data_IF_305248914944
#
_entry.id   IF_305248914944
#
_cell.length_a   1.000
_cell.length_b   1.000
_cell.length_c   1.000
_cell.angle_alpha   90.00
_cell.angle_beta   90.00
_cell.angle_gamma   90.00
#
_symmetry.space_group_name_H-M   'P 1'
#
loop_
_entity.id
_entity.type
_entity.pdbx_description
1 polymer ?
#
# COMPACT_ATOMS: atom_id res chain seq x y z
N UNK A 1 -14.61 11.03 6.62
CA UNK A 1 -13.76 10.90 5.23
C UNK A 1 -13.16 9.84 5.41
N UNK A 2 -13.29 8.90 4.14
CA UNK A 2 -12.57 7.40 4.13
C UNK A 2 -11.14 7.64 3.65
N UNK A 3 -9.83 7.13 4.06
CA UNK A 3 -8.59 6.74 3.33
C UNK A 3 -9.27 5.79 1.66
N UNK A 4 -8.14 6.40 0.96
CA UNK A 4 -8.56 5.08 -0.06
C UNK A 4 -7.27 4.18 -0.12
N UNK A 5 -7.71 2.97 -0.55
CA UNK A 5 -7.63 2.08 -0.89
C UNK A 5 -6.89 1.81 -2.46
N UNK A 6 -5.92 1.10 -2.58
CA UNK A 6 -5.69 0.19 -3.76
C UNK A 6 -4.97 -0.61 -3.80
N UNK A 7 -6.32 -2.04 -4.21
CA UNK A 7 -5.41 -3.60 -4.23
C UNK A 7 -5.34 -3.87 -5.64
N UNK A 8 -4.41 -4.01 -5.61
CA UNK A 8 -3.72 -5.23 -6.70
C UNK A 8 -3.32 -6.39 -6.69
N UNK A 9 -4.13 -7.06 -7.61
CA UNK A 9 -4.15 -8.55 -7.62
C UNK A 9 -4.75 -9.39 -8.53
N UNK A 10 -4.10 -10.38 -9.73
CA UNK A 10 -4.64 -10.62 -10.28
C UNK A 10 -5.92 -11.63 -10.30
N UNK A 11 -6.51 -12.24 -9.20
CA UNK A 11 -6.81 -13.11 -8.68
C UNK A 11 -8.26 -12.12 -8.70
N UNK A 12 -9.14 -12.02 -9.28
CA UNK A 12 -10.84 -11.44 -8.68
C UNK A 12 -11.18 -12.08 -8.09
N UNK A 13 -11.02 -12.59 -7.01
CA UNK A 13 -11.91 -13.59 -6.14
C UNK A 13 -11.36 -12.42 -5.06
N UNK A 14 -9.98 -12.57 -5.06
CA UNK A 14 -9.40 -11.80 -3.62
C UNK A 14 -10.09 -10.56 -3.88
N UNK A 15 -9.72 -9.83 -5.22
CA UNK A 15 -9.99 -8.45 -5.39
C UNK A 15 -11.58 -8.08 -4.90
N UNK A 16 -12.74 -9.44 -5.46
CA UNK A 16 -14.12 -9.19 -4.44
C UNK A 16 -14.23 -9.31 -3.26
N UNK A 17 -13.48 -10.35 -2.83
CA UNK A 17 -13.74 -10.54 -1.37
C UNK A 17 -13.04 -9.22 -0.13
N UNK A 18 -12.13 -8.80 -0.84
CA UNK A 18 -10.93 -7.71 -0.58
C UNK A 18 -12.12 -6.09 -0.59
N UNK A 19 -12.75 -6.30 -1.44
CA UNK A 19 -13.86 -5.07 -1.79
C UNK A 19 -14.63 -4.71 -0.78
N UNK A 20 -15.47 -6.09 -0.20
CA UNK A 20 -16.85 -6.46 0.38
C UNK A 20 -16.22 -6.47 1.82
N UNK A 21 -14.87 -6.79 2.47
CA UNK A 21 -14.94 -6.71 3.67
C UNK A 21 -14.13 -5.27 3.89
N UNK A 22 -13.81 -4.33 2.92
CA UNK A 22 -13.24 -3.03 3.26
C UNK A 22 -13.72 -2.16 2.92
N UNK A 23 -14.83 -1.88 1.98
CA UNK A 23 -15.96 -0.94 1.70
C UNK A 23 -16.35 -0.37 2.78
N UNK A 24 -16.39 -1.16 4.03
CA UNK A 24 -17.14 0.09 5.20
C UNK A 24 -16.34 0.96 5.55
N UNK A 25 -15.04 0.60 5.70
CA UNK A 25 -14.01 1.56 6.05
C UNK A 25 -13.16 2.69 4.69
N UNK A 26 -13.09 2.37 3.72
CA UNK A 26 -12.12 2.42 2.85
C UNK A 26 -13.23 2.68 1.83
N UNK A 27 -12.25 3.85 0.67
CA UNK A 27 -12.92 3.75 -0.40
C UNK A 27 -11.98 3.06 -1.32
N UNK A 28 -12.28 2.40 -1.96
CA UNK A 28 -11.74 0.95 -2.26
C UNK A 28 -11.92 0.94 -3.84
N UNK A 29 -10.50 1.07 -4.50
CA UNK A 29 -9.91 0.77 -5.93
C UNK A 29 -9.27 -0.84 -5.69
N UNK A 30 -10.19 -1.46 -7.02
CA UNK A 30 -9.09 -2.66 -7.30
C UNK A 30 -8.43 -2.68 -9.10
N UNK A 31 -7.57 -3.25 -9.13
CA UNK A 31 -6.59 -3.39 -10.21
C UNK A 31 -5.67 -4.52 -10.36
N UNK A 32 -6.63 -5.61 -11.51
CA UNK A 32 -5.97 -7.00 -11.77
C UNK A 32 -4.59 -7.41 -12.51
N UNK A 33 -4.10 -6.24 -12.83
CA UNK A 33 -3.08 -5.59 -13.95
C UNK A 33 -2.11 -4.35 -13.27
N UNK A 34 -1.11 -4.61 -13.51
CA UNK A 34 -0.27 -3.12 -13.64
C UNK A 34 -0.73 -2.46 -14.35
N UNK A 35 -1.12 -2.53 -15.53
CA UNK A 35 -1.66 -1.33 -16.07
C UNK A 35 -2.57 -0.64 -15.73
N UNK A 36 -3.65 -1.47 -15.26
CA UNK A 36 -4.96 -0.78 -14.45
C UNK A 36 -3.92 -0.21 -13.35
N UNK A 37 -3.51 -0.68 -12.76
CA UNK A 37 -3.05 -0.16 -11.17
C UNK A 37 -2.52 1.09 -11.58
N UNK A 38 -1.51 1.25 -12.91
CA UNK A 38 -0.91 2.75 -12.92
C UNK A 38 -1.74 3.99 -13.25
N UNK A 39 -3.20 3.24 -14.53
CA UNK A 39 -4.28 4.47 -14.42
C UNK A 39 -5.02 4.76 -12.73
N UNK A 40 -4.77 3.87 -12.17
CA UNK A 40 -5.68 4.13 -10.78
C UNK A 40 -4.56 4.88 -9.78
N UNK A 41 -3.16 5.25 -10.29
CA UNK A 41 -2.35 5.76 -9.29
C UNK A 41 -3.41 7.43 -9.34
N UNK A 42 -3.67 7.55 -10.41
CA UNK A 42 -4.13 9.26 -10.33
C UNK A 42 -5.59 9.73 -9.64
N UNK A 43 -5.89 8.88 -8.76
CA UNK A 43 -7.14 9.12 -7.91
C UNK A 43 -6.35 9.39 -6.71
N UNK A 44 -4.93 9.06 -6.45
CA UNK A 44 -3.95 9.18 -5.12
C UNK A 44 -4.58 8.40 -4.00
N UNK A 45 -4.11 7.02 -4.37
CA UNK A 45 -4.42 6.20 -3.13
C UNK A 45 -3.48 5.98 -1.84
N UNK A 46 -4.43 6.61 -0.31
CA UNK A 46 -3.57 6.29 0.67
C UNK A 46 -2.61 5.37 1.12
N UNK A 47 -3.29 4.24 0.49
CA UNK A 47 -2.24 2.96 0.89
C UNK A 47 -2.60 1.82 -0.25
N UNK A 48 -1.40 1.13 -0.69
CA UNK A 48 -1.61 0.23 -1.55
C UNK A 48 -1.63 -1.62 -1.48
N UNK A 49 -2.02 -1.72 -1.72
CA UNK A 49 -2.05 -3.78 -1.35
C UNK A 49 -1.70 -4.04 -2.69
N UNK A 50 -0.19 -5.08 -2.37
CA UNK A 50 0.30 -5.59 -3.72
C UNK A 50 1.17 -6.92 -3.90
N UNK A 51 -0.17 -7.35 -4.83
CA UNK A 51 0.56 -8.79 -5.13
C UNK A 51 2.11 -8.72 -6.04
N UNK A 52 2.74 -9.65 -5.44
CA UNK A 52 3.92 -10.03 -6.40
C UNK A 52 3.50 -10.65 -7.79
N UNK A 53 2.96 -12.10 -7.62
CA UNK A 53 2.30 -12.91 -8.67
C UNK A 53 1.38 -12.17 -9.84
N UNK A 54 2.07 -11.71 -10.49
CA UNK A 54 0.74 -11.42 -11.68
C UNK A 54 1.74 -11.22 -12.95
N UNK A 55 0.95 -11.99 -14.35
CA UNK A 55 1.23 -11.60 -15.06
C UNK A 55 1.44 -10.31 -15.83
N UNK A 56 2.66 -10.36 -16.90
CA UNK A 56 3.13 -9.54 -17.21
C UNK A 56 4.51 -8.40 -17.20
N UNK A 57 3.93 -8.33 -16.18
CA UNK A 57 5.10 -7.07 -14.68
C UNK A 57 4.58 -7.58 -13.25
N UNK A 58 5.56 -8.24 -12.68
CA UNK A 58 5.13 -8.92 -11.03
C UNK A 58 5.12 -7.75 -10.16
N UNK A 59 4.70 -7.50 -9.03
CA UNK A 59 4.85 -6.70 -7.97
C UNK A 59 5.86 -6.33 -7.92
N UNK A 60 6.80 -6.48 -7.97
CA UNK A 60 7.76 -5.78 -7.20
C UNK A 60 8.50 -5.15 -8.17
N UNK A 61 8.60 -5.19 -9.54
CA UNK A 61 8.57 -4.57 -10.59
C UNK A 61 7.54 -3.50 -10.55
N UNK A 62 6.49 -3.56 -10.47
CA UNK A 62 5.59 -2.61 -10.12
C UNK A 62 5.93 -1.73 -8.98
N UNK A 63 6.24 -2.61 -7.90
CA UNK A 63 6.47 -1.34 -6.99
C UNK A 63 7.73 -0.54 -7.01
N UNK A 64 8.80 -1.25 -7.90
CA UNK A 64 9.75 -0.09 -7.75
C UNK A 64 9.63 0.99 -8.59
N UNK A 65 8.66 0.91 -9.74
CA UNK A 65 8.62 1.87 -10.82
C UNK A 65 7.44 3.09 -10.06
N UNK A 66 6.25 2.65 -9.61
CA UNK A 66 5.45 3.65 -8.56
C UNK A 66 6.36 4.17 -7.75
N UNK A 67 7.38 3.61 -7.17
CA UNK A 67 8.05 4.23 -5.22
C UNK A 67 8.61 5.31 -5.29
N UNK A 68 9.11 5.84 -7.09
CA UNK A 68 9.70 7.16 -7.12
C UNK A 68 7.85 8.41 -7.50
N UNK A 69 7.05 7.90 -7.69
CA UNK A 69 6.13 9.09 -7.96
C UNK A 69 4.98 8.67 -7.26
N UNK A 70 5.26 7.97 -5.92
CA UNK A 70 4.21 8.21 -4.73
C UNK A 70 4.76 8.19 -3.45
N UNK A 71 3.66 8.35 -2.27
CA UNK A 71 4.67 8.48 -1.32
C UNK A 71 4.08 7.66 0.16
N UNK A 72 2.63 7.12 -0.45
CA UNK A 72 1.95 6.76 0.26
C UNK A 72 2.54 5.34 0.47
N UNK A 73 2.10 4.45 2.13
CA UNK A 73 2.56 3.03 1.98
C UNK A 73 1.71 2.18 1.21
N UNK A 74 3.60 1.06 1.08
CA UNK A 74 2.88 -0.03 0.25
C UNK A 74 3.13 -1.33 0.91
N UNK A 75 1.71 -2.21 0.99
CA UNK A 75 2.24 -3.48 1.41
C UNK A 75 1.91 -4.54 0.87
N UNK A 76 2.57 -5.42 0.74
CA UNK A 76 3.21 -6.33 -0.44
C UNK A 76 1.87 -7.41 0.31
N UNK A 77 1.03 -7.99 0.26
CA UNK A 77 -0.25 -9.28 -0.33
C UNK A 77 0.03 -10.63 -1.03
N UNK A 78 1.26 -11.41 -0.29
CA UNK A 78 1.41 -12.63 -0.91
C UNK A 78 1.36 -13.77 -1.13
N UNK A 79 1.47 -14.83 -1.50
CA UNK A 79 1.91 -16.06 -1.28
C UNK A 79 3.31 -16.75 -1.62
N UNK A 80 4.17 -15.53 -1.76
CA UNK A 80 5.53 -15.76 -1.49
C UNK A 80 6.31 -15.74 -0.53
N UNK A 81 6.57 -16.62 0.17
CA UNK A 81 6.93 -16.49 1.81
C UNK A 81 8.62 -16.30 2.31
N UNK A 82 9.38 -16.93 1.04
CA UNK A 82 10.46 -17.02 1.23
C UNK A 82 11.33 -15.50 2.11
N UNK A 83 12.29 -16.08 2.40
CA UNK A 83 13.14 -14.90 2.97
C UNK A 83 13.60 -13.78 2.33
N UNK A 84 14.38 -14.10 1.30
CA UNK A 84 14.66 -13.56 0.27
C UNK A 84 13.63 -12.93 -0.43
N UNK A 85 12.50 -13.27 -0.88
CA UNK A 85 11.21 -12.65 -0.94
C UNK A 85 10.85 -11.36 -0.07
N UNK A 86 10.97 -11.71 0.79
CA UNK A 86 10.40 -10.41 1.66
C UNK A 86 11.57 -9.30 1.71
N UNK A 87 13.12 -9.61 1.78
CA UNK A 87 14.34 -8.74 1.93
C UNK A 87 13.80 -7.79 0.24
N UNK A 88 13.27 -8.72 -0.82
CA UNK A 88 13.89 -7.84 -2.08
C UNK A 88 12.22 -6.56 -2.34
N UNK A 89 11.34 -7.32 -1.72
CA UNK A 89 10.01 -6.92 -1.02
C UNK A 89 10.20 -5.29 -0.32
N UNK A 90 10.68 -5.20 0.37
CA UNK A 90 11.17 -4.28 1.73
C UNK A 90 12.16 -3.43 0.99
N UNK A 91 13.18 -4.05 -0.22
CA UNK A 91 14.24 -3.53 -0.35
C UNK A 91 13.94 -2.39 -2.14
N UNK A 92 12.86 -3.11 -2.71
CA UNK A 92 12.36 -2.33 -3.77
C UNK A 92 11.51 -0.94 -3.48
N UNK A 93 10.90 -1.26 -2.08
CA UNK A 93 10.41 0.40 -1.64
C UNK A 93 8.98 -0.16 -1.06
N UNK A 94 8.62 -1.25 -0.40
CA UNK A 94 7.51 -1.96 0.02
C UNK A 94 8.01 -1.37 1.81
N UNK A 95 6.41 -0.97 2.63
CA UNK A 95 6.69 -0.27 3.79
C UNK A 95 6.26 -1.69 4.71
N UNK A 96 5.90 -2.68 4.24
CA UNK A 96 5.27 -3.90 4.64
C UNK A 96 5.28 -5.52 3.80
N UNK A 97 4.74 -6.78 4.88
CA UNK A 97 4.69 -7.95 3.68
C UNK A 97 3.83 -8.79 4.65
N UNK A 98 2.46 -9.22 3.96
CA UNK A 98 2.13 -9.94 4.79
C UNK A 98 1.79 -11.03 3.60
N UNK A 99 1.82 -12.35 4.49
CA UNK A 99 1.74 -13.71 3.56
C UNK A 99 0.54 -14.31 3.60
N UNK A 100 -0.09 -14.82 2.13
CA UNK A 100 -1.45 -15.41 2.28
C UNK A 100 -0.97 -16.92 2.17
N UNK A 101 -2.09 -17.59 3.26
CA UNK A 101 -3.29 -17.05 3.47
C UNK A 101 -2.94 -16.00 5.02
N UNK A 102 -3.81 -14.59 4.85
CA UNK A 102 -3.66 -13.65 6.08
C UNK A 102 -5.02 -13.75 6.71
N UNK A 103 -4.94 -13.35 7.83
CA UNK A 103 -6.39 -12.87 8.67
C UNK A 103 -6.55 -11.31 8.65
N UNK A 104 -8.10 -11.44 8.16
CA UNK A 104 -8.54 -9.88 7.94
C UNK A 104 -8.30 -8.44 9.37
N UNK A 105 -7.99 -9.75 10.15
CA UNK A 105 -7.89 -8.47 11.60
C UNK A 105 -6.63 -7.94 11.77
N UNK A 106 -5.57 -9.03 11.49
CA UNK A 106 -4.03 -8.55 11.22
C UNK A 106 -3.84 -7.73 10.26
N UNK A 107 -4.75 -7.73 8.75
CA UNK A 107 -4.69 -6.71 7.84
C UNK A 107 -5.07 -5.77 7.87
N UNK A 108 -6.13 -5.38 8.43
CA UNK A 108 -7.00 -4.04 8.55
C UNK A 108 -5.88 -3.69 9.66
N UNK A 109 -5.22 -4.40 11.16
CA UNK A 109 -4.46 -3.75 12.10
C UNK A 109 -3.45 -2.81 11.24
N UNK A 110 -2.67 -4.09 10.22
CA UNK A 110 -1.59 -3.35 9.79
C UNK A 110 -1.50 -1.80 9.14
N UNK A 111 -2.80 -2.27 8.36
CA UNK A 111 -3.45 -1.05 7.45
C UNK A 111 -3.18 0.41 8.38
N UNK A 112 -4.11 0.15 9.30
CA UNK A 112 -4.38 0.91 10.67
C UNK A 112 -3.24 1.56 10.70
N UNK A 113 -2.12 0.72 11.43
CA UNK A 113 -1.19 1.42 12.21
C UNK A 113 -0.31 2.60 10.67
N UNK A 114 -0.17 1.47 9.60
CA UNK A 114 0.24 2.32 8.23
C UNK A 114 -0.14 3.62 8.32
N UNK A 115 -1.92 4.24 8.19
CA UNK A 115 -2.27 5.49 8.09
C UNK A 115 -1.91 6.16 9.16
N UNK A 116 -1.93 5.85 10.46
CA UNK A 116 -1.34 6.26 11.92
C UNK A 116 -0.59 6.79 11.48
N UNK A 117 0.68 6.37 11.39
CA UNK A 117 2.10 6.63 11.21
C UNK A 117 2.31 7.73 10.07
N UNK A 118 1.50 8.07 8.76
CA UNK A 118 1.47 8.63 7.79
C UNK A 118 0.95 9.80 8.27
N UNK A 119 -0.66 9.82 8.90
CA UNK A 119 -0.58 11.19 9.97
C UNK A 119 0.28 11.59 10.96
N UNK A 120 1.04 10.79 11.83
CA UNK A 120 1.49 11.28 12.57
C UNK A 120 3.25 11.77 11.77
N UNK A 121 3.56 11.52 10.64
CA UNK A 121 4.74 11.73 9.77
C UNK A 121 3.91 13.78 9.26
N UNK A 122 2.48 13.11 8.93
CA UNK A 122 2.35 14.63 8.46
C UNK A 122 1.86 16.04 9.39
N UNK A 123 1.28 15.74 10.57
CA UNK A 123 1.50 16.17 11.41
C UNK A 123 2.90 17.04 12.17
N UNK A 124 3.96 15.78 12.59
CA UNK A 124 5.44 16.08 12.86
C UNK A 124 6.06 16.74 11.62
N UNK A 125 5.90 17.11 10.31
CA UNK A 125 6.30 17.52 9.29
C UNK A 125 5.77 19.40 9.18
N UNK A 126 4.64 19.04 9.94
CA UNK A 126 4.05 20.59 9.65
C UNK A 126 4.41 21.26 10.76
N UNK A 127 4.62 20.55 12.15
CA UNK A 127 5.49 20.93 13.62
C UNK A 127 6.41 21.72 13.28
N UNK A 128 7.66 20.84 12.98
CA UNK A 128 9.27 21.02 12.41
C UNK A 128 8.90 22.25 11.80
N UNK A 129 8.05 22.19 10.74
CA UNK A 129 7.96 23.40 9.71
C UNK A 129 7.46 24.91 10.10
N UNK A 130 6.70 24.57 11.36
CA UNK A 130 6.55 25.65 11.91
C UNK A 130 7.69 26.39 12.91
N UNK A 131 8.06 25.27 13.51
CA UNK A 131 9.15 25.47 14.21
C UNK A 131 10.89 26.04 13.56
N UNK A 132 10.46 25.87 12.78
CA UNK A 132 11.46 26.10 11.74
C UNK A 132 11.34 27.97 11.72
N UNK A 133 10.42 28.46 11.23
CA UNK A 133 10.22 29.83 11.12
C UNK A 133 9.92 30.23 12.26
N UNK A 134 9.71 29.36 13.57
CA UNK A 134 9.43 30.43 14.88
C UNK A 134 10.80 30.62 15.34
N UNK A 135 11.39 29.26 15.61
CA UNK A 135 13.17 29.15 16.55
C UNK A 135 14.28 28.91 15.57
N UNK A 136 13.63 29.22 14.32
CA UNK A 136 14.84 29.14 12.99
C UNK A 136 16.13 28.50 13.48
N UNK A 137 15.76 27.09 14.09
CA UNK A 137 16.36 25.98 13.65
C UNK A 137 16.90 25.30 12.57
#
# INVERSE_FOLDING_TARGET
>A
MKYKILIIDDEEMILSMMEKCLSDKFLVYTADSAKRALELLSATPDIILLDINMPEMDGLELCQLIRSHISCPIIFLTARVTEQDVIKGLSVGGDDYITKPFSMDELLARISAHLRREERKGTASNLRFDEELIINY
#
